data_IF_537172055340
#
_entry.id   IF_537172055340
#
_cell.length_a   1.000
_cell.length_b   1.000
_cell.length_c   1.000
_cell.angle_alpha   90.00
_cell.angle_beta   90.00
_cell.angle_gamma   90.00
#
_symmetry.space_group_name_H-M   'P 1'
#
loop_
_entity.id
_entity.type
_entity.pdbx_description
1 polymer ?
#
# COMPACT_ATOMS: atom_id res chain seq x y z
N UNK A 1 42.71 -17.77 33.54
CA UNK A 1 41.46 -17.09 33.67
C UNK A 1 41.20 -15.79 33.28
N UNK A 2 40.81 -15.93 31.80
CA UNK A 2 40.48 -14.56 31.04
C UNK A 2 39.00 -14.36 31.32
N UNK A 3 38.34 -13.36 31.50
CA UNK A 3 37.12 -12.50 31.36
C UNK A 3 37.39 -11.29 30.70
N UNK A 4 36.70 -11.54 29.51
CA UNK A 4 36.46 -10.14 28.62
C UNK A 4 34.85 -9.83 29.14
N UNK A 5 35.06 -8.89 29.27
CA UNK A 5 33.53 -7.90 29.18
C UNK A 5 33.73 -6.44 28.62
N UNK A 6 33.74 -6.94 27.35
CA UNK A 6 33.64 -5.35 26.54
C UNK A 6 32.04 -4.68 26.90
N UNK A 7 32.66 -3.25 27.09
CA UNK A 7 31.33 -1.98 26.92
C UNK A 7 30.87 -1.81 26.43
N UNK A 8 29.38 -2.31 26.14
CA UNK A 8 28.44 -2.30 25.04
C UNK A 8 28.21 -0.81 25.14
N UNK A 9 28.42 -0.48 23.88
CA UNK A 9 28.08 0.86 23.42
C UNK A 9 26.50 0.89 23.12
N UNK A 10 26.10 1.73 24.43
CA UNK A 10 24.51 2.35 24.37
C UNK A 10 24.46 3.06 23.08
N UNK A 11 24.50 2.93 21.49
CA UNK A 11 23.65 3.51 20.37
C UNK A 11 22.39 3.30 20.53
N UNK A 12 21.39 4.36 20.72
CA UNK A 12 20.34 3.60 20.32
C UNK A 12 20.63 3.54 18.67
N UNK A 13 20.22 1.82 18.69
CA UNK A 13 19.81 1.69 16.86
C UNK A 13 18.09 1.82 16.82
N UNK A 14 18.51 3.57 16.08
CA UNK A 14 17.34 3.92 15.44
C UNK A 14 16.43 2.59 14.67
N UNK A 15 15.40 2.19 15.65
CA UNK A 15 14.70 0.96 14.94
C UNK A 15 14.23 1.37 13.64
N UNK A 16 14.71 0.95 12.40
CA UNK A 16 13.93 0.54 11.19
C UNK A 16 13.01 -0.19 11.07
N UNK A 17 12.75 -0.68 11.98
CA UNK A 17 11.50 -1.95 11.88
C UNK A 17 10.30 -1.76 12.30
N UNK A 18 9.81 -0.10 11.51
CA UNK A 18 8.58 0.35 11.09
C UNK A 18 8.05 0.01 9.95
N UNK A 19 8.91 -1.25 8.94
CA UNK A 19 8.57 -1.35 7.62
C UNK A 19 8.35 -2.92 7.77
N UNK A 20 7.69 -3.57 8.83
CA UNK A 20 7.33 -5.11 8.69
C UNK A 20 5.68 -5.19 9.93
N UNK A 21 4.84 -5.20 9.18
CA UNK A 21 3.31 -6.26 9.89
C UNK A 21 3.07 -5.52 11.06
N UNK A 22 2.41 -4.16 10.95
CA UNK A 22 1.93 -3.58 11.90
C UNK A 22 0.88 -4.09 12.20
N UNK A 23 0.45 -5.47 13.05
CA UNK A 23 -0.45 -6.32 13.52
C UNK A 23 -2.04 -5.35 12.98
N UNK A 24 -2.87 -6.01 12.27
CA UNK A 24 -4.07 -5.33 11.84
C UNK A 24 -4.74 -5.59 13.21
N UNK A 25 -5.03 -4.95 13.92
CA UNK A 25 -6.01 -4.40 15.49
C UNK A 25 -7.56 -4.61 14.21
N UNK A 26 -8.25 -5.41 13.98
CA UNK A 26 -9.32 -5.40 13.27
C UNK A 26 -9.98 -3.80 13.68
N UNK A 27 -9.95 -3.20 13.43
CA UNK A 27 -10.24 -1.35 13.43
C UNK A 27 -9.05 -0.77 13.32
N UNK A 28 -8.34 -0.82 12.24
CA UNK A 28 -7.10 0.02 11.98
C UNK A 28 -7.54 1.90 11.55
N UNK A 29 -6.90 2.45 11.80
CA UNK A 29 -6.95 4.04 11.62
C UNK A 29 -8.24 4.48 10.82
N UNK A 30 -8.80 5.00 11.07
CA UNK A 30 -10.25 5.40 10.04
C UNK A 30 -10.01 5.57 8.50
N UNK A 31 -8.71 6.91 8.05
CA UNK A 31 -7.68 6.34 7.13
C UNK A 31 -7.50 4.96 5.98
N UNK A 32 -6.95 4.12 7.10
CA UNK A 32 -6.55 3.08 6.40
C UNK A 32 -7.74 2.22 5.59
N UNK A 33 -9.26 2.00 6.45
CA UNK A 33 -10.19 1.80 6.49
C UNK A 33 -10.95 2.40 5.04
N UNK A 34 -11.02 3.76 4.91
CA UNK A 34 -11.37 4.31 3.44
C UNK A 34 -10.50 3.98 2.58
N UNK A 35 -9.14 3.48 2.49
CA UNK A 35 -8.29 3.37 1.57
C UNK A 35 -8.53 1.95 1.36
N UNK A 36 -8.29 1.09 1.90
CA UNK A 36 -8.61 -0.63 2.03
C UNK A 36 -10.13 -0.93 1.00
N UNK A 37 -11.50 0.36 1.54
CA UNK A 37 -12.41 0.05 0.67
C UNK A 37 -12.67 0.90 -0.36
N UNK A 38 -11.92 1.75 -0.70
CA UNK A 38 -12.25 3.08 -1.79
C UNK A 38 -11.47 2.58 -2.95
N UNK A 39 -9.85 2.29 -2.71
CA UNK A 39 -8.44 2.83 -3.53
C UNK A 39 -8.06 1.78 -3.57
N UNK A 40 -7.82 1.01 -2.54
CA UNK A 40 -6.44 -0.26 -2.70
C UNK A 40 -6.88 -1.39 -3.85
N UNK A 41 -8.54 -1.88 -3.82
CA UNK A 41 -8.81 -2.98 -4.66
C UNK A 41 -8.41 -2.39 -6.43
N UNK A 42 -8.38 -1.18 -6.45
CA UNK A 42 -8.60 -0.79 -7.77
C UNK A 42 -7.08 -0.33 -8.06
N UNK A 43 -5.85 0.22 -7.02
CA UNK A 43 -4.72 0.30 -7.06
C UNK A 43 -4.24 -1.36 -7.32
N UNK A 44 -4.30 -2.09 -6.63
CA UNK A 44 -3.87 -3.14 -6.88
C UNK A 44 -3.89 -3.83 -8.45
N UNK A 45 -5.30 -3.79 -8.44
CA UNK A 45 -5.91 -4.49 -10.22
C UNK A 45 -4.64 -3.23 -11.39
N UNK A 46 -4.73 -2.03 -11.12
CA UNK A 46 -3.99 -1.29 -11.97
C UNK A 46 -2.41 -1.73 -11.89
N UNK A 47 -1.59 -1.86 -10.52
CA UNK A 47 -0.74 -2.14 -10.42
C UNK A 47 0.37 -3.77 -10.77
N UNK A 48 -0.84 -4.67 -10.82
CA UNK A 48 -0.62 -5.83 -11.54
C UNK A 48 -0.53 -5.95 -13.27
N UNK A 49 -1.61 -4.77 -14.07
CA UNK A 49 -1.18 -4.44 -15.22
C UNK A 49 0.07 -3.52 -15.55
N UNK A 50 0.87 -3.08 -14.80
CA UNK A 50 2.11 -2.43 -15.08
C UNK A 50 3.17 -3.07 -14.77
N UNK A 51 3.13 -4.06 -13.37
CA UNK A 51 4.05 -5.12 -13.26
C UNK A 51 4.51 -6.32 -14.74
N UNK A 52 2.63 -6.52 -15.36
CA UNK A 52 3.33 -7.74 -16.22
C UNK A 52 4.00 -7.00 -17.52
N UNK A 53 3.03 -5.78 -17.62
CA UNK A 53 3.53 -4.77 -18.79
C UNK A 53 4.79 -4.36 -19.08
N UNK A 54 5.42 -3.74 -17.79
CA UNK A 54 6.72 -2.82 -17.63
C UNK A 54 6.85 -1.94 -18.79
N UNK A 55 5.43 -1.09 -19.01
CA UNK A 55 5.68 0.19 -19.75
C UNK A 55 6.75 1.31 -19.57
N UNK A 56 7.49 1.54 -20.33
CA UNK A 56 8.22 2.97 -20.14
C UNK A 56 7.72 4.31 -19.36
N UNK A 57 6.75 4.17 -18.84
CA UNK A 57 6.14 5.60 -18.10
C UNK A 57 4.85 4.75 -17.03
N UNK A 58 5.68 3.60 -16.39
CA UNK A 58 4.32 3.15 -15.19
C UNK A 58 3.68 3.71 -14.78
N UNK A 59 3.72 4.86 -14.02
CA UNK A 59 2.98 5.90 -13.14
C UNK A 59 1.73 6.99 -14.05
N UNK A 60 2.35 6.75 -15.72
CA UNK A 60 1.03 7.28 -16.41
C UNK A 60 0.34 6.34 -16.71
N UNK A 61 0.64 5.43 -17.36
CA UNK A 61 -0.19 4.30 -17.51
C UNK A 61 -0.75 4.10 -16.52
N UNK A 62 -0.64 3.39 -15.03
CA UNK A 62 -1.16 3.62 -14.11
C UNK A 62 -2.41 4.94 -13.49
N UNK A 63 -2.52 5.79 -13.80
CA UNK A 63 -2.55 7.10 -13.63
C UNK A 63 -3.91 7.11 -14.49
N UNK A 64 -3.86 6.80 -16.15
CA UNK A 64 -4.68 6.61 -16.99
C UNK A 64 -5.82 5.45 -16.42
N UNK A 65 -5.16 4.07 -16.25
CA UNK A 65 -6.06 2.99 -15.47
C UNK A 65 -6.96 3.56 -14.43
N UNK A 66 -6.51 4.34 -13.75
CA UNK A 66 -7.23 4.55 -12.27
C UNK A 66 -8.44 5.61 -12.35
N UNK A 67 -8.19 6.76 -13.70
CA UNK A 67 -9.07 7.29 -14.42
C UNK A 67 -10.28 6.99 -14.91
N UNK A 68 -9.69 5.73 -15.86
CA UNK A 68 -11.07 4.92 -16.51
C UNK A 68 -11.69 4.34 -15.56
N UNK A 69 -11.15 3.26 -14.46
CA UNK A 69 -11.75 2.46 -13.73
C UNK A 69 -12.50 4.14 -12.63
N UNK A 70 -12.21 4.71 -12.54
CA UNK A 70 -13.11 5.57 -11.76
C UNK A 70 -14.74 6.16 -12.18
N UNK A 71 -14.28 6.27 -13.68
CA UNK A 71 -15.69 6.17 -14.78
C UNK A 71 -16.50 5.24 -14.67
N UNK A 72 -15.78 3.93 -14.42
CA UNK A 72 -16.61 2.80 -14.81
C UNK A 72 -17.15 2.11 -13.10
N UNK A 73 -16.37 2.63 -12.05
CA UNK A 73 -16.78 2.54 -10.92
C UNK A 73 -18.35 3.56 -10.77
N UNK A 74 -17.80 4.86 -10.72
CA UNK A 74 -19.34 5.38 -11.08
C UNK A 74 -20.65 5.26 -12.36
N UNK A 75 -20.33 4.90 -13.29
CA UNK A 75 -20.98 4.73 -14.52
C UNK A 75 -21.96 3.16 -14.10
N UNK A 76 -21.20 2.44 -13.53
CA UNK A 76 -22.11 1.33 -12.67
C UNK A 76 -23.17 1.24 -11.57
N UNK A 77 -22.72 2.01 -10.41
CA UNK A 77 -22.84 2.67 -9.54
C UNK A 77 -24.58 3.16 -10.20
N UNK A 78 -24.64 4.08 -10.99
CA UNK A 78 -25.70 4.78 -11.95
C UNK A 78 -26.99 3.63 -12.20
N UNK A 79 -26.52 2.49 -13.01
CA UNK A 79 -27.23 1.55 -13.75
C UNK A 79 -27.95 0.49 -12.72
N UNK A 80 -27.42 0.57 -11.42
CA UNK A 80 -28.51 -0.35 -10.60
C UNK A 80 -29.56 0.20 -9.62
N UNK A 81 -29.90 1.14 -10.11
CA UNK A 81 -31.19 2.15 -9.39
C UNK A 81 -32.38 2.36 -10.08
N UNK A 82 -32.62 1.28 -11.55
CA UNK A 82 -33.75 1.87 -12.51
C UNK A 82 -34.21 0.50 -12.49
#
# INVERSE_FOLDING_TARGET
MGEINGAGSNTPIGDLSNASTSQVRPGGAPARVYLNEKIVPHLLEGMKSVAKEQPSNPLRVLGEFLIQKSNEVEGDSKKESE
#
